data_IF_819558993406
#
_entry.id   IF_819558993406
#
_cell.length_a   1.000
_cell.length_b   1.000
_cell.length_c   1.000
_cell.angle_alpha   90.00
_cell.angle_beta   90.00
_cell.angle_gamma   90.00
#
_symmetry.space_group_name_H-M   'P 1'
#
loop_
_entity.id
_entity.type
_entity.pdbx_description
1 polymer ?
#
# COMPACT_ATOMS: atom_id res chain seq x y z
N UNK A 1 -77.40 60.91 20.32
CA UNK A 1 -77.98 60.92 18.93
C UNK A 1 -77.12 59.54 18.86
N UNK A 2 -77.87 58.54 19.08
CA UNK A 2 -77.39 57.53 17.83
C UNK A 2 -76.41 56.79 17.42
N UNK A 3 -75.67 55.45 17.25
CA UNK A 3 -76.67 54.68 17.57
C UNK A 3 -75.59 53.18 16.66
N UNK A 4 -75.90 52.21 16.97
CA UNK A 4 -76.17 51.04 16.60
C UNK A 4 -74.76 50.55 15.86
N UNK A 5 -74.04 49.50 16.34
CA UNK A 5 -73.91 48.06 15.99
C UNK A 5 -73.66 47.63 14.65
N UNK A 6 -72.49 46.76 14.63
CA UNK A 6 -72.63 45.35 14.24
C UNK A 6 -71.46 44.49 14.37
N UNK A 7 -72.32 43.37 15.56
CA UNK A 7 -71.70 42.28 15.60
C UNK A 7 -71.66 41.53 13.97
N UNK A 8 -70.79 41.10 13.71
CA UNK A 8 -70.97 39.93 12.85
C UNK A 8 -69.81 39.16 12.27
N UNK A 9 -69.91 37.85 13.19
CA UNK A 9 -69.50 36.68 12.29
C UNK A 9 -67.73 36.69 11.94
N UNK A 10 -67.02 36.19 13.03
CA UNK A 10 -65.50 35.60 13.12
C UNK A 10 -66.05 34.02 12.93
N UNK A 11 -66.40 33.67 11.87
CA UNK A 11 -66.64 32.16 11.78
C UNK A 11 -65.18 31.67 11.34
N UNK A 12 -64.46 31.54 12.62
CA UNK A 12 -63.24 30.43 12.65
C UNK A 12 -63.62 29.13 11.97
N UNK A 13 -63.19 28.69 10.34
CA UNK A 13 -62.87 27.75 9.91
C UNK A 13 -61.89 26.92 10.73
N UNK A 14 -62.51 25.68 10.82
CA UNK A 14 -61.50 24.85 11.80
C UNK A 14 -61.11 23.79 10.49
N UNK A 15 -59.92 23.83 9.95
CA UNK A 15 -59.33 22.75 9.28
C UNK A 15 -59.36 21.83 10.20
N UNK A 16 -59.82 20.36 9.76
CA UNK A 16 -59.83 19.34 10.72
C UNK A 16 -58.19 18.75 9.81
N UNK A 17 -57.88 19.04 11.31
CA UNK A 17 -56.13 18.04 11.53
C UNK A 17 -56.54 16.65 10.91
N UNK A 18 -55.75 16.19 10.03
CA UNK A 18 -55.97 15.38 9.98
C UNK A 18 -55.15 14.15 10.65
N UNK A 19 -55.54 13.43 10.95
CA UNK A 19 -54.81 12.24 12.06
C UNK A 19 -53.47 11.82 11.69
N UNK A 20 -52.30 12.07 12.67
CA UNK A 20 -51.58 11.37 12.51
C UNK A 20 -51.39 10.00 12.43
N UNK A 21 -51.43 9.65 11.37
CA UNK A 21 -51.15 7.90 11.58
C UNK A 21 -50.17 7.80 12.24
N UNK A 22 -50.03 7.04 13.71
CA UNK A 22 -48.63 6.27 14.27
C UNK A 22 -48.23 5.20 13.41
N UNK A 23 -47.22 5.22 12.85
CA UNK A 23 -46.79 4.11 11.99
C UNK A 23 -46.76 3.44 13.35
N UNK A 24 -47.07 2.08 13.57
CA UNK A 24 -47.00 1.48 14.89
C UNK A 24 -45.56 1.28 14.56
N UNK A 25 -45.51 0.98 16.11
CA UNK A 25 -43.98 0.75 17.02
C UNK A 25 -43.70 -0.79 16.14
N UNK A 26 -44.14 -1.72 15.67
CA UNK A 26 -43.61 -2.97 15.29
C UNK A 26 -42.81 -2.53 13.85
N UNK A 27 -43.72 -1.57 13.27
CA UNK A 27 -42.27 -1.93 11.67
C UNK A 27 -41.46 -0.94 12.10
N UNK A 28 -41.31 -0.06 12.99
CA UNK A 28 -40.11 0.65 13.33
C UNK A 28 -39.04 -0.34 14.49
N UNK A 29 -39.59 -1.42 14.88
CA UNK A 29 -38.74 -2.40 15.69
C UNK A 29 -37.88 -3.64 14.66
N UNK A 30 -38.93 -3.93 13.41
CA UNK A 30 -38.41 -4.32 12.57
C UNK A 30 -37.27 -3.81 11.41
N UNK A 31 -37.69 -2.26 11.25
CA UNK A 31 -36.69 -2.02 10.61
C UNK A 31 -35.01 -1.55 11.36
N UNK A 32 -35.28 -1.50 12.74
CA UNK A 32 -33.79 -1.12 13.88
C UNK A 32 -33.32 -2.38 13.70
N UNK A 33 -33.92 -3.98 13.90
CA UNK A 33 -33.46 -5.33 14.07
C UNK A 33 -32.43 -5.45 12.70
N UNK A 34 -33.40 -4.85 11.48
CA UNK A 34 -33.04 -5.45 10.67
C UNK A 34 -31.29 -4.50 10.24
N UNK A 35 -31.65 -3.28 10.92
CA UNK A 35 -30.64 -2.76 10.61
C UNK A 35 -29.15 -2.45 11.39
N UNK A 36 -29.49 -3.68 12.74
CA UNK A 36 -28.97 -3.69 13.55
C UNK A 36 -27.83 -5.57 13.09
N UNK A 37 -29.19 -5.65 12.44
CA UNK A 37 -28.61 -7.13 11.77
C UNK A 37 -27.41 -6.87 10.56
N UNK A 38 -28.03 -5.65 9.80
CA UNK A 38 -26.90 -5.34 8.97
C UNK A 38 -25.79 -4.93 8.84
N UNK A 39 -25.32 -4.00 10.21
CA UNK A 39 -24.40 -3.76 10.58
C UNK A 39 -23.40 -5.52 11.67
N UNK A 40 -24.64 -5.74 12.36
CA UNK A 40 -23.49 -7.16 13.37
C UNK A 40 -23.26 -7.72 12.24
N UNK A 41 -23.75 -8.50 11.38
CA UNK A 41 -23.44 -9.82 10.42
C UNK A 41 -21.96 -9.36 9.76
N UNK A 42 -21.59 -8.25 9.06
CA UNK A 42 -20.55 -7.88 8.62
C UNK A 42 -19.39 -7.62 9.84
N UNK A 43 -19.67 -7.45 11.18
CA UNK A 43 -18.90 -7.62 11.93
C UNK A 43 -18.52 -8.88 12.62
N UNK A 44 -19.52 -9.44 12.67
CA UNK A 44 -19.58 -10.75 13.15
C UNK A 44 -18.74 -11.87 12.12
N UNK A 45 -19.13 -11.22 10.85
CA UNK A 45 -18.27 -12.32 9.55
C UNK A 45 -16.74 -11.47 9.94
N UNK A 46 -16.62 -10.51 9.79
CA UNK A 46 -15.17 -9.94 9.71
C UNK A 46 -14.26 -10.49 11.13
N UNK A 47 -15.14 -10.49 12.25
CA UNK A 47 -14.67 -11.54 13.64
C UNK A 47 -14.65 -12.73 13.53
N UNK A 48 -15.43 -13.03 12.65
CA UNK A 48 -14.96 -14.65 12.24
C UNK A 48 -14.41 -14.95 11.65
N UNK A 49 -13.42 -14.08 10.51
CA UNK A 49 -12.84 -14.40 9.49
C UNK A 49 -11.91 -14.46 10.12
N UNK A 50 -10.50 -15.06 9.48
CA UNK A 50 -9.31 -15.11 9.69
C UNK A 50 -8.37 -13.91 9.88
N UNK A 51 -8.80 -12.78 9.31
CA UNK A 51 -8.46 -11.37 9.18
C UNK A 51 -8.53 -10.69 10.76
N UNK A 52 -9.74 -11.18 11.61
CA UNK A 52 -9.81 -10.27 13.00
C UNK A 52 -9.36 -11.13 14.01
N UNK A 53 -8.93 -12.29 14.30
CA UNK A 53 -8.51 -12.93 14.98
C UNK A 53 -7.23 -12.80 15.36
N UNK A 54 -6.47 -12.08 16.28
CA UNK A 54 -5.20 -12.92 17.10
C UNK A 54 -4.88 -14.23 17.27
N UNK A 55 -3.83 -14.89 16.07
CA UNK A 55 -3.32 -15.90 16.20
C UNK A 55 -2.85 -16.56 17.60
N UNK A 56 -3.07 -17.37 18.03
CA UNK A 56 -2.48 -18.34 19.07
C UNK A 56 -1.49 -18.79 18.81
N UNK A 57 -0.16 -19.42 19.40
CA UNK A 57 1.06 -19.58 19.05
C UNK A 57 1.50 -20.73 18.01
N UNK A 58 0.49 -21.50 18.30
CA UNK A 58 0.06 -22.88 17.90
C UNK A 58 -0.09 -22.24 16.36
N UNK A 59 -1.30 -21.68 16.18
CA UNK A 59 -2.04 -21.01 14.85
C UNK A 59 -0.88 -20.37 13.78
N UNK A 60 0.17 -19.45 14.77
CA UNK A 60 1.13 -18.65 13.93
C UNK A 60 2.24 -19.65 13.45
N UNK A 61 2.46 -20.78 14.21
CA UNK A 61 3.69 -21.48 14.24
C UNK A 61 3.06 -22.48 12.80
N UNK A 62 1.73 -22.87 12.47
CA UNK A 62 1.27 -23.17 11.33
C UNK A 62 1.07 -22.44 10.42
N UNK A 63 0.77 -21.55 10.72
CA UNK A 63 0.69 -20.19 9.31
C UNK A 63 2.23 -20.28 8.37
N UNK A 64 2.74 -19.82 9.68
CA UNK A 64 4.24 -19.37 8.80
C UNK A 64 4.62 -20.96 8.24
N UNK A 65 4.61 -22.03 8.86
CA UNK A 65 4.96 -23.41 7.83
C UNK A 65 4.54 -23.62 7.04
N UNK A 66 2.98 -23.04 6.87
CA UNK A 66 2.39 -23.39 5.43
C UNK A 66 2.25 -22.97 4.23
N UNK A 67 3.63 -23.29 3.27
CA UNK A 67 4.15 -22.65 2.35
C UNK A 67 3.61 -22.84 0.91
N UNK A 68 1.94 -23.40 1.12
CA UNK A 68 0.80 -23.82 0.05
C UNK A 68 0.39 -22.69 0.18
N UNK A 69 -0.29 -21.37 1.31
CA UNK A 69 -1.34 -20.37 1.54
C UNK A 69 -0.18 -18.90 1.85
N UNK A 70 0.06 -18.51 0.85
CA UNK A 70 1.17 -17.13 0.92
C UNK A 70 0.52 -16.29 1.99
N UNK A 71 -1.11 -16.36 1.73
CA UNK A 71 -2.10 -15.18 2.35
C UNK A 71 -1.57 -15.20 4.03
N UNK A 72 -2.03 -16.56 4.55
CA UNK A 72 -1.91 -17.45 5.81
C UNK A 72 -0.19 -16.68 6.73
N UNK A 73 1.05 -16.70 5.69
CA UNK A 73 1.94 -16.40 6.28
C UNK A 73 2.13 -14.87 6.47
N UNK A 74 1.30 -14.34 5.55
CA UNK A 74 1.62 -12.84 4.95
C UNK A 74 0.54 -12.64 6.69
N UNK A 75 -0.20 -12.68 6.91
CA UNK A 75 -1.17 -12.90 8.08
C UNK A 75 -0.36 -12.75 9.65
N UNK A 76 0.29 -13.83 9.36
CA UNK A 76 1.30 -14.36 10.34
C UNK A 76 2.02 -13.20 10.81
N UNK A 77 2.78 -12.63 9.73
CA UNK A 77 4.20 -11.43 9.77
C UNK A 77 3.47 -10.59 10.26
N UNK A 78 2.24 -10.29 9.93
CA UNK A 78 1.25 -8.71 10.24
C UNK A 78 0.95 -8.87 11.90
N UNK A 79 1.20 -10.14 12.37
CA UNK A 79 0.65 -10.58 13.73
C UNK A 79 1.74 -10.40 14.26
N UNK A 80 3.42 -10.85 13.93
CA UNK A 80 4.70 -11.03 14.56
C UNK A 80 5.18 -9.18 14.59
N UNK A 81 4.94 -8.13 12.93
CA UNK A 81 5.25 -7.30 13.42
C UNK A 81 4.23 -6.67 14.77
N UNK A 82 2.96 -6.58 14.95
CA UNK A 82 2.12 -6.01 15.94
C UNK A 82 2.90 -6.56 17.23
N UNK A 83 3.63 -7.68 17.69
CA UNK A 83 3.62 -7.92 18.73
C UNK A 83 5.52 -7.43 18.68
N UNK A 84 5.99 -7.11 17.70
CA UNK A 84 7.80 -6.32 17.60
C UNK A 84 7.11 -4.77 18.39
N UNK A 85 6.53 -4.08 17.94
CA UNK A 85 5.86 -2.67 18.31
C UNK A 85 4.92 -2.98 19.27
N UNK A 86 4.49 -3.81 19.82
CA UNK A 86 3.71 -3.93 21.20
C UNK A 86 4.90 -4.18 22.11
N UNK A 87 6.44 -4.10 21.93
CA UNK A 87 7.25 -5.04 22.76
C UNK A 87 7.45 -5.74 23.48
N UNK A 88 6.84 -7.26 22.84
CA UNK A 88 6.26 -8.32 23.73
C UNK A 88 7.66 -9.22 23.75
N UNK A 89 8.44 -9.41 24.58
CA UNK A 89 9.49 -10.41 24.63
C UNK A 89 9.45 -11.31 24.47
N UNK A 90 8.24 -12.23 23.82
CA UNK A 90 7.96 -13.60 23.25
C UNK A 90 7.65 -13.92 21.53
N UNK A 91 8.18 -12.44 20.95
CA UNK A 91 8.40 -12.16 19.87
C UNK A 91 9.53 -12.84 19.39
N UNK A 92 10.30 -13.03 19.64
CA UNK A 92 11.64 -13.55 19.94
C UNK A 92 11.86 -14.81 19.25
N UNK A 93 11.06 -15.73 19.93
CA UNK A 93 10.74 -17.14 19.56
C UNK A 93 10.64 -17.42 18.25
N UNK A 94 9.63 -16.42 17.48
CA UNK A 94 9.75 -16.20 16.18
C UNK A 94 10.53 -15.68 14.91
N UNK A 95 11.82 -14.97 15.42
CA UNK A 95 12.42 -14.45 14.66
C UNK A 95 13.39 -15.82 13.37
N UNK A 96 13.63 -17.43 14.13
CA UNK A 96 14.06 -18.32 13.34
C UNK A 96 13.51 -18.57 12.08
N UNK A 97 12.09 -18.64 12.41
CA UNK A 97 11.02 -18.56 11.21
C UNK A 97 10.70 -17.12 10.75
N UNK A 98 10.79 -15.89 10.74
CA UNK A 98 11.27 -15.28 10.00
C UNK A 98 11.70 -14.92 9.04
N UNK A 99 13.40 -15.60 9.52
CA UNK A 99 14.76 -15.36 9.03
C UNK A 99 14.70 -16.76 7.66
N UNK A 100 13.92 -17.66 7.86
CA UNK A 100 13.22 -18.65 7.01
C UNK A 100 12.88 -17.92 5.54
N UNK A 101 12.18 -17.20 5.91
CA UNK A 101 11.42 -16.55 4.57
C UNK A 101 11.97 -15.46 3.82
N UNK A 102 13.20 -15.12 3.96
CA UNK A 102 13.87 -14.39 3.50
C UNK A 102 14.25 -15.47 2.28
N UNK A 103 14.07 -16.46 1.97
CA UNK A 103 14.69 -17.18 1.07
C UNK A 103 13.11 -18.26 0.47
N UNK A 104 11.98 -17.34 0.48
CA UNK A 104 10.53 -18.01 0.48
C UNK A 104 10.84 -18.07 -1.41
N UNK A 105 10.34 -18.73 -2.18
CA UNK A 105 9.97 -18.74 -3.53
C UNK A 105 8.86 -17.75 -3.49
N UNK A 106 7.83 -17.62 -2.78
CA UNK A 106 7.07 -16.43 -3.54
C UNK A 106 7.24 -14.90 -2.88
N UNK A 107 7.29 -14.06 -4.25
CA UNK A 107 8.36 -12.61 -3.84
C UNK A 107 7.35 -12.24 -2.76
N UNK A 108 5.49 -12.51 -3.04
CA UNK A 108 4.97 -11.40 -2.14
C UNK A 108 5.48 -11.71 -0.63
N UNK A 109 6.17 -12.83 -0.27
CA UNK A 109 6.33 -13.67 1.18
C UNK A 109 7.55 -12.97 1.18
N UNK A 110 8.71 -12.53 0.53
CA UNK A 110 9.83 -12.03 0.90
C UNK A 110 9.76 -10.34 1.06
N UNK A 111 8.74 -10.13 0.10
CA UNK A 111 8.54 -8.19 0.74
C UNK A 111 7.95 -8.03 1.57
N UNK A 112 6.86 -9.01 2.38
CA UNK A 112 6.70 -8.38 3.08
C UNK A 112 7.66 -8.72 4.75
N UNK A 113 8.00 -9.82 4.37
CA UNK A 113 9.32 -10.30 5.58
C UNK A 113 10.39 -9.33 5.84
N UNK A 114 10.55 -8.66 4.38
CA UNK A 114 11.78 -7.10 4.63
C UNK A 114 11.35 -6.51 5.09
N UNK A 115 10.00 -6.27 5.35
CA UNK A 115 9.19 -4.96 6.08
C UNK A 115 9.47 -5.65 7.41
N UNK A 116 8.63 -6.62 7.94
CA UNK A 116 8.60 -7.07 9.05
C UNK A 116 10.29 -7.29 9.96
N UNK A 117 11.09 -8.01 9.05
CA UNK A 117 12.55 -7.95 9.57
C UNK A 117 12.92 -5.93 10.09
N UNK A 118 12.71 -5.40 9.55
CA UNK A 118 13.06 -3.82 9.46
C UNK A 118 12.42 -3.64 10.98
N UNK A 119 11.48 -3.92 11.72
CA UNK A 119 10.47 -3.71 13.30
C UNK A 119 11.45 -3.49 14.20
N UNK A 120 12.08 -5.06 14.14
CA UNK A 120 13.38 -4.56 15.41
C UNK A 120 14.85 -4.85 14.59
N UNK A 121 15.40 -3.61 15.05
CA UNK A 121 16.86 -2.54 14.50
C UNK A 121 17.41 -3.06 15.61
N UNK A 122 17.35 -4.11 16.58
CA UNK A 122 18.56 -4.49 17.37
C UNK A 122 18.83 -5.72 17.32
N UNK A 123 17.75 -6.73 16.11
CA UNK A 123 18.64 -8.31 15.55
C UNK A 123 19.42 -7.96 14.40
N UNK A 124 20.70 -8.77 15.13
CA UNK A 124 21.68 -8.83 13.59
C UNK A 124 21.51 -9.47 12.97
N UNK A 125 21.19 -10.50 13.20
CA UNK A 125 20.34 -11.61 12.18
C UNK A 125 19.60 -11.08 11.18
N UNK A 126 18.48 -10.15 11.40
CA UNK A 126 17.58 -9.17 10.68
C UNK A 126 18.42 -8.29 9.56
N UNK A 127 19.53 -7.79 9.99
CA UNK A 127 20.33 -6.86 9.37
C UNK A 127 20.90 -7.72 8.50
N UNK A 128 21.48 -8.77 9.05
CA UNK A 128 22.57 -9.65 7.96
C UNK A 128 21.47 -9.98 6.61
N UNK A 129 20.33 -10.28 7.12
CA UNK A 129 19.31 -11.03 6.51
C UNK A 129 19.05 -9.78 4.99
N UNK A 130 18.27 -8.73 5.66
CA UNK A 130 18.34 -7.26 5.37
C UNK A 130 19.08 -7.08 4.06
N UNK A 131 20.44 -7.25 4.26
CA UNK A 131 21.60 -6.74 3.18
C UNK A 131 21.55 -7.89 1.96
N UNK A 132 21.28 -8.71 2.36
CA UNK A 132 21.16 -9.97 1.58
C UNK A 132 20.41 -9.99 0.54
N UNK A 133 18.91 -9.42 1.14
CA UNK A 133 17.78 -9.16 0.33
C UNK A 133 17.85 -8.05 -0.59
N UNK A 134 19.36 -6.97 -0.66
CA UNK A 134 19.53 -5.72 -1.76
C UNK A 134 19.60 -6.63 -3.19
N UNK A 135 19.81 -7.36 -3.24
CA UNK A 135 20.18 -8.22 -4.56
C UNK A 135 18.89 -8.96 -5.22
N UNK A 136 18.31 -9.05 -4.15
CA UNK A 136 16.89 -9.77 -4.60
C UNK A 136 16.12 -9.80 -5.88
N UNK A 137 15.69 -10.07 -6.74
CA UNK A 137 15.11 -10.54 -7.70
C UNK A 137 14.00 -9.44 -8.24
N UNK A 138 13.33 -9.69 -7.06
CA UNK A 138 12.05 -8.81 -6.96
C UNK A 138 13.03 -7.03 -6.23
N UNK A 139 12.52 -5.95 -7.02
CA UNK A 139 12.91 -4.66 -7.40
C UNK A 139 11.85 -4.45 -5.92
N UNK A 140 10.88 -5.00 -5.22
CA UNK A 140 9.78 -4.70 -4.27
C UNK A 140 10.42 -5.09 -2.86
N UNK A 141 11.25 -6.96 -2.90
CA UNK A 141 11.96 -7.23 -2.51
C UNK A 141 12.98 -6.26 -1.66
N UNK A 142 13.64 -6.19 -2.76
CA UNK A 142 15.04 -4.60 -2.54
C UNK A 142 14.63 -3.40 -1.86
N UNK A 143 13.90 -2.80 -2.05
CA UNK A 143 13.32 -1.89 -1.40
C UNK A 143 12.64 -1.80 -0.36
N UNK A 144 11.95 -2.75 0.18
CA UNK A 144 11.94 -3.05 1.29
C UNK A 144 12.63 -3.41 2.37
N UNK A 145 13.75 -3.90 2.12
CA UNK A 145 14.91 -4.29 2.39
C UNK A 145 16.00 -3.21 2.70
N UNK A 146 16.15 -2.38 1.79
CA UNK A 146 16.50 -0.60 1.72
C UNK A 146 16.11 0.08 2.47
N UNK A 147 14.80 0.26 2.40
CA UNK A 147 14.09 1.20 3.54
C UNK A 147 14.21 0.31 5.63
N UNK A 148 14.01 -0.75 5.28
CA UNK A 148 13.92 -1.51 6.57
C UNK A 148 15.72 -1.18 7.03
N UNK A 149 16.87 -1.30 6.31
CA UNK A 149 17.80 -1.02 6.70
C UNK A 149 18.19 0.30 7.48
N UNK A 150 17.77 1.73 6.90
CA UNK A 150 17.37 3.10 7.10
C UNK A 150 17.52 2.98 8.73
N UNK A 151 16.01 2.17 9.25
CA UNK A 151 16.33 1.98 11.21
C UNK A 151 17.03 1.30 11.65
N UNK A 152 18.22 0.87 10.79
CA UNK A 152 19.26 0.10 11.47
C UNK A 152 20.38 1.26 11.71
N UNK A 153 19.66 2.00 10.67
CA UNK A 153 21.06 3.39 10.59
C UNK A 153 22.11 3.23 9.74
N UNK A 154 21.48 2.31 8.70
CA UNK A 154 22.55 1.47 7.35
C UNK A 154 22.08 1.84 6.32
N UNK A 155 22.66 2.43 5.71
CA UNK A 155 23.04 3.20 3.96
C UNK A 155 22.86 2.38 3.21
N UNK A 156 23.69 0.60 3.31
CA UNK A 156 24.29 -0.47 2.28
C UNK A 156 22.80 -0.03 0.99
N UNK A 157 21.25 -0.25 1.59
CA UNK A 157 20.59 0.37 0.38
C UNK A 157 20.43 1.38 -0.44
N UNK A 158 21.35 2.74 -0.18
CA UNK A 158 20.74 3.80 -0.76
C UNK A 158 20.23 3.92 -2.56
N UNK A 159 21.07 3.41 -2.86
CA UNK A 159 20.92 3.18 -4.44
C UNK A 159 19.42 2.89 -5.07
N UNK A 160 19.01 1.93 -4.07
CA UNK A 160 18.02 1.11 -4.21
C UNK A 160 16.56 2.36 -3.76
N UNK A 161 16.97 3.16 -2.89
CA UNK A 161 15.80 3.98 -2.12
C UNK A 161 15.77 5.45 -3.44
N UNK A 162 17.42 5.60 -3.62
CA UNK A 162 17.33 6.78 -4.63
C UNK A 162 16.26 6.43 -6.10
N UNK A 163 16.79 5.10 -6.19
CA UNK A 163 16.00 4.93 -7.08
C UNK A 163 14.53 4.84 -7.33
N UNK A 164 13.91 4.71 -5.84
CA UNK A 164 12.43 5.14 -5.50
C UNK A 164 12.17 6.34 -6.72
N UNK A 165 12.68 7.19 -5.87
CA UNK A 165 12.45 8.79 -6.61
C UNK A 165 12.60 9.02 -8.53
N UNK A 166 13.15 7.63 -8.85
CA UNK A 166 13.01 7.98 -10.39
C UNK A 166 11.83 7.03 -11.48
N UNK A 167 11.42 7.35 -12.40
CA UNK A 167 11.08 6.59 -12.94
C UNK A 167 11.31 5.15 -13.45
N UNK A 168 10.60 4.36 -13.22
CA UNK A 168 11.02 3.04 -13.64
C UNK A 168 10.23 2.46 -14.93
N UNK A 169 11.99 1.55 -15.71
CA UNK A 169 11.72 1.43 -16.89
C UNK A 169 11.54 -0.27 -16.89
N UNK A 170 10.59 -0.50 -16.86
CA UNK A 170 10.19 -2.31 -16.57
C UNK A 170 10.25 -2.84 -18.13
N UNK A 171 11.19 -4.09 -18.23
CA UNK A 171 11.62 -4.58 -19.29
C UNK A 171 10.76 -5.59 -19.48
N UNK A 172 10.62 -6.75 -20.79
CA UNK A 172 9.75 -7.87 -21.02
C UNK A 172 10.75 -9.03 -20.52
N UNK A 173 9.81 -9.53 -20.10
CA UNK A 173 10.61 -10.97 -19.45
C UNK A 173 10.51 -12.19 -20.39
N UNK A 174 10.15 -11.65 -21.82
CA UNK A 174 10.26 -12.50 -22.85
C UNK A 174 10.02 -12.30 -24.23
N UNK A 175 10.48 -12.69 -25.26
CA UNK A 175 10.30 -12.21 -26.82
C UNK A 175 8.99 -12.88 -27.02
N UNK A 176 8.49 -11.65 -27.96
CA UNK A 176 6.72 -12.34 -28.80
C UNK A 176 6.42 -10.74 -29.25
N UNK A 177 5.14 -10.92 -29.94
CA UNK A 177 4.48 -9.66 -30.13
C UNK A 177 3.61 -9.24 -29.04
N UNK A 178 3.63 -7.88 -29.23
CA UNK A 178 3.63 -7.17 -27.91
C UNK A 178 2.03 -6.62 -27.99
N UNK A 179 1.25 -7.11 -27.18
CA UNK A 179 -0.14 -6.51 -27.03
C UNK A 179 -0.60 -5.42 -25.88
N UNK A 180 -0.75 -4.38 -25.74
CA UNK A 180 -0.40 -3.21 -24.83
C UNK A 180 -1.99 -3.71 -24.42
N UNK A 181 -2.34 -2.99 -23.14
CA UNK A 181 -3.50 -3.24 -22.71
C UNK A 181 -4.11 -1.79 -21.58
N UNK A 182 -3.00 -1.23 -21.56
CA UNK A 182 -3.07 0.09 -20.17
C UNK A 182 -2.66 1.44 -21.44
N UNK A 183 -3.18 2.29 -21.32
CA UNK A 183 -2.90 3.84 -21.25
C UNK A 183 -1.94 5.13 -20.69
N UNK A 184 -1.26 5.90 -20.94
CA UNK A 184 -0.78 6.49 -20.35
C UNK A 184 -1.36 7.55 -19.41
N UNK A 185 -1.20 7.73 -18.04
CA UNK A 185 -1.75 7.98 -16.40
C UNK A 185 -2.98 6.87 -15.73
N UNK A 186 -2.75 5.82 -16.23
CA UNK A 186 -3.37 4.45 -15.79
C UNK A 186 -2.72 4.23 -14.54
N UNK A 187 -3.17 4.25 -13.35
CA UNK A 187 -2.48 4.05 -11.97
C UNK A 187 -2.41 2.29 -12.37
N UNK A 188 -0.71 1.88 -11.84
CA UNK A 188 -0.94 0.30 -11.87
C UNK A 188 0.03 0.16 -9.86
N UNK A 189 -0.52 -1.14 -9.79
CA UNK A 189 -0.25 -1.85 -8.92
C UNK A 189 0.80 -3.19 -9.24
N UNK A 190 1.23 -3.80 -7.95
CA UNK A 190 1.71 -5.18 -8.26
C UNK A 190 0.91 -6.20 -8.65
N UNK A 191 0.92 -6.62 -9.38
CA UNK A 191 0.12 -7.72 -10.84
C UNK A 191 -0.79 -7.29 -11.31
N UNK A 192 -0.85 -5.72 -11.85
CA UNK A 192 -1.57 -5.33 -12.73
C UNK A 192 -1.17 -5.67 -13.92
N UNK A 193 -2.00 -6.21 -14.97
CA UNK A 193 -1.99 -6.60 -16.16
C UNK A 193 -1.87 -5.64 -17.18
N UNK A 194 -0.01 -5.52 -17.68
CA UNK A 194 0.38 -4.15 -18.28
C UNK A 194 -0.02 -4.59 -19.84
N UNK A 195 0.39 -6.20 -20.29
CA UNK A 195 0.59 -6.02 -21.83
C UNK A 195 -0.15 -8.05 -21.54
N UNK A 196 -0.01 -8.24 -22.74
CA UNK A 196 -0.06 -9.70 -23.43
C UNK A 196 1.25 -9.62 -24.44
N UNK A 197 1.62 -10.71 -24.51
CA UNK A 197 3.07 -11.01 -25.00
C UNK A 197 2.84 -12.68 -25.76
N UNK A 198 2.12 -12.55 -27.59
CA UNK A 198 2.40 -13.45 -27.87
C UNK A 198 3.46 -13.84 -28.48
N UNK A 199 4.19 -15.43 -27.90
CA UNK A 199 4.85 -16.04 -28.27
C UNK A 199 4.97 -17.40 -28.98
N UNK A 200 5.99 -18.02 -29.41
CA UNK A 200 5.37 -19.76 -30.02
C UNK A 200 5.01 -20.38 -28.77
N UNK A 201 5.37 -20.28 -27.78
CA UNK A 201 4.81 -21.17 -27.03
C UNK A 201 3.63 -20.22 -25.94
N UNK A 202 2.57 -19.84 -26.83
CA UNK A 202 1.39 -19.44 -26.56
C UNK A 202 1.58 -17.50 -26.11
N UNK A 203 0.01 -17.25 -25.58
CA UNK A 203 -0.38 -16.33 -25.20
C UNK A 203 -0.13 -16.27 -23.52
N UNK A 204 1.35 -14.82 -23.10
CA UNK A 204 2.00 -14.92 -22.14
C UNK A 204 1.21 -13.26 -21.61
N UNK A 205 1.27 -13.36 -20.06
CA UNK A 205 0.64 -11.99 -19.54
C UNK A 205 2.06 -11.54 -19.03
N UNK A 206 2.03 -10.53 -19.21
CA UNK A 206 3.24 -9.02 -18.31
C UNK A 206 2.04 -8.12 -17.78
N UNK A 207 3.14 -8.40 -16.28
CA UNK A 207 2.14 -7.68 -14.69
C UNK A 207 3.35 -6.51 -14.52
N UNK A 208 3.15 -5.96 -14.03
CA UNK A 208 3.55 -4.74 -13.15
C UNK A 208 4.03 -5.34 -11.73
N UNK A 209 5.27 -4.89 -11.64
CA UNK A 209 6.36 -5.32 -10.30
C UNK A 209 6.68 -4.38 -9.68
N UNK A 210 5.70 -3.05 -9.74
CA UNK A 210 6.28 -1.83 -8.96
C UNK A 210 5.13 -1.56 -8.91
N UNK A 211 4.24 -0.46 -7.50
CA UNK A 211 3.24 0.70 -8.22
C UNK A 211 3.90 1.83 -8.70
N UNK A 212 2.93 2.40 -9.05
CA UNK A 212 3.36 3.70 -9.96
C UNK A 212 1.81 4.25 -10.86
N UNK A 213 2.24 5.14 -11.72
CA UNK A 213 1.90 5.32 -13.24
C UNK A 213 2.32 5.42 -14.44
N UNK A 214 1.54 4.62 -15.85
CA UNK A 214 1.83 4.39 -17.00
C UNK A 214 2.55 5.78 -17.35
N UNK A 215 3.57 6.14 -17.37
CA UNK A 215 4.14 7.20 -17.73
C UNK A 215 3.86 6.95 -19.75
N UNK A 216 4.50 6.36 -20.23
CA UNK A 216 4.68 5.87 -21.96
C UNK A 216 4.74 4.36 -21.84
N UNK A 217 4.45 4.04 -23.22
CA UNK A 217 5.12 2.74 -23.50
C UNK A 217 6.36 3.43 -24.27
N UNK A 218 7.18 2.49 -24.03
CA UNK A 218 8.98 2.84 -24.68
C UNK A 218 8.59 1.52 -26.40
N UNK A 219 8.21 0.53 -26.04
CA UNK A 219 7.34 -0.51 -27.65
C UNK A 219 6.29 -0.18 -27.61
N UNK A 220 5.85 -0.10 -29.41
CA UNK A 220 4.76 0.07 -29.73
C UNK A 220 4.03 -0.87 -29.90
N UNK A 221 2.50 -0.89 -29.91
CA UNK A 221 1.54 -2.00 -29.74
C UNK A 221 1.93 -3.01 -31.08
N UNK A 222 1.61 -3.81 -31.08
CA UNK A 222 1.83 -5.04 -31.88
C UNK A 222 2.85 -5.37 -32.94
N UNK A 223 3.83 -4.83 -32.23
CA UNK A 223 5.46 -5.04 -32.95
C UNK A 223 6.44 -6.39 -32.10
N UNK A 224 7.33 -6.51 -32.73
CA UNK A 224 8.04 -7.51 -32.27
C UNK A 224 9.14 -7.30 -31.12
N UNK A 225 9.38 -7.81 -30.14
CA UNK A 225 10.09 -7.30 -28.70
C UNK A 225 10.91 -8.40 -28.04
N UNK A 226 11.62 -8.27 -27.59
CA UNK A 226 12.87 -9.28 -27.34
C UNK A 226 12.81 -9.52 -25.43
N UNK A 227 13.26 -10.22 -25.44
CA UNK A 227 13.49 -10.59 -23.80
C UNK A 227 14.42 -9.65 -23.23
N UNK A 228 14.12 -8.70 -22.16
CA UNK A 228 15.05 -7.67 -21.71
C UNK A 228 14.95 -6.22 -22.50
N UNK A 229 14.25 -6.39 -23.25
CA UNK A 229 13.77 -4.99 -23.85
C UNK A 229 13.16 -3.95 -23.62
N UNK A 230 13.04 -2.92 -23.18
CA UNK A 230 12.63 -1.91 -22.67
C UNK A 230 11.13 -1.89 -23.15
N UNK A 231 9.75 -1.84 -21.87
CA UNK A 231 8.02 -2.26 -22.96
C UNK A 231 8.10 -0.74 -22.17
N UNK A 232 8.07 -0.50 -21.16
CA UNK A 232 7.24 0.38 -20.85
C UNK A 232 8.25 1.66 -19.47
N UNK A 233 7.85 3.11 -19.63
CA UNK A 233 8.22 3.93 -17.87
C UNK A 233 6.81 4.04 -17.10
N UNK A 234 7.87 3.39 -16.13
CA UNK A 234 6.35 3.82 -14.90
C UNK A 234 6.69 5.40 -14.04
N UNK A 235 5.71 6.14 -13.26
CA UNK A 235 6.13 6.97 -12.91
C UNK A 235 5.97 6.99 -11.41
N UNK A 236 7.04 6.64 -10.11
CA UNK A 236 7.08 6.36 -9.54
C UNK A 236 5.64 6.57 -8.47
N UNK A 237 5.06 5.83 -7.37
CA UNK A 237 3.87 6.10 -6.77
C UNK A 237 3.59 6.76 -5.18
N UNK A 238 2.96 8.17 -5.02
CA UNK A 238 3.25 9.06 -4.19
C UNK A 238 3.90 8.48 -2.57
N UNK A 239 3.24 6.83 -2.27
CA UNK A 239 3.77 6.07 -1.29
C UNK A 239 5.21 6.14 -1.02
N UNK A 240 5.75 5.21 -2.61
CA UNK A 240 7.17 5.28 -2.91
C UNK A 240 7.70 6.49 -2.59
N UNK A 241 7.62 7.93 -3.33
CA UNK A 241 8.20 8.68 -3.43
C UNK A 241 8.21 9.16 -2.08
N UNK A 242 7.48 9.37 -1.02
CA UNK A 242 6.74 9.54 0.81
C UNK A 242 8.12 8.69 1.42
N UNK A 243 8.06 7.46 1.07
CA UNK A 243 9.22 6.44 1.84
C UNK A 243 10.41 6.98 1.39
N UNK A 244 10.98 6.98 0.11
CA UNK A 244 12.47 7.31 -0.17
C UNK A 244 12.60 8.73 0.58
N UNK A 245 11.87 10.14 0.48
CA UNK A 245 12.44 11.08 0.96
C UNK A 245 12.22 10.75 2.40
N UNK A 246 11.57 10.18 3.19
CA UNK A 246 11.76 9.91 4.74
C UNK A 246 13.14 9.26 4.94
N UNK A 247 13.62 8.61 4.54
CA UNK A 247 14.64 7.46 4.22
C UNK A 247 15.78 8.34 3.79
N UNK A 248 15.97 8.95 3.12
CA UNK A 248 17.10 10.19 2.57
C UNK A 248 17.09 11.31 3.69
N UNK A 249 15.68 11.53 4.30
CA UNK A 249 15.84 13.15 5.77
C UNK A 249 17.16 12.03 6.57
N UNK A 250 17.40 10.62 6.59
CA UNK A 250 17.86 9.85 7.43
C UNK A 250 19.77 9.77 7.29
N UNK A 251 19.10 9.30 5.83
CA UNK A 251 20.82 8.81 5.37
C UNK A 251 21.01 9.06 3.47
N UNK A 252 20.59 10.39 3.50
CA UNK A 252 20.86 11.17 2.22
C UNK A 252 22.11 11.50 1.98
N UNK A 253 22.37 11.97 0.75
CA UNK A 253 23.92 12.39 0.81
C UNK A 253 23.90 13.14 -0.66
N UNK A 254 24.54 14.62 -0.42
CA UNK A 254 24.75 15.70 -1.27
C UNK A 254 24.49 15.24 -2.12
N UNK A 255 24.60 14.27 -3.03
CA UNK A 255 24.63 13.54 -4.65
C UNK A 255 22.95 13.73 -4.82
N UNK A 256 21.91 13.28 -3.83
CA UNK A 256 20.66 12.99 -4.01
C UNK A 256 20.12 14.26 -4.07
N UNK A 257 20.85 14.96 -4.22
CA UNK A 257 20.03 16.83 -3.83
C UNK A 257 18.74 16.50 -5.31
N UNK A 258 19.81 16.96 -6.57
CA UNK A 258 18.83 16.99 -7.66
C UNK A 258 17.93 16.42 -7.68
N UNK A 259 17.60 14.99 -7.09
CA UNK A 259 16.24 13.98 -7.41
C UNK A 259 15.22 14.49 -6.24
N UNK A 260 15.90 14.84 -5.07
CA UNK A 260 15.36 15.34 -3.78
C UNK A 260 14.47 16.89 -4.12
N UNK A 261 15.40 17.83 -4.65
CA UNK A 261 14.73 18.92 -4.92
C UNK A 261 13.84 19.55 -6.15
N UNK A 262 13.96 18.21 -6.62
CA UNK A 262 12.47 17.69 -8.13
C UNK A 262 11.17 18.25 -7.14
N UNK A 263 11.28 17.16 -6.21
CA UNK A 263 10.09 16.97 -5.22
C UNK A 263 9.81 18.57 -4.14
N UNK A 264 10.68 18.62 -3.87
CA UNK A 264 10.06 20.01 -3.23
C UNK A 264 10.20 21.59 -3.84
N UNK A 265 10.18 21.56 -5.20
CA UNK A 265 9.60 22.39 -5.92
C UNK A 265 7.86 22.82 -5.94
N UNK A 266 7.43 21.32 -6.02
CA UNK A 266 5.99 20.74 -6.19
C UNK A 266 5.98 20.49 -7.69
N UNK A 267 4.86 19.87 -7.59
CA UNK A 267 4.04 20.07 -9.08
C UNK A 267 4.46 18.22 -9.61
N UNK A 268 4.29 17.79 -10.58
CA UNK A 268 4.65 16.56 -11.08
C UNK A 268 3.09 15.90 -10.61
N UNK A 269 2.35 16.47 -10.33
CA UNK A 269 0.95 15.76 -9.83
C UNK A 269 0.95 14.59 -8.45
N UNK A 270 2.01 15.19 -7.77
CA UNK A 270 2.50 14.86 -6.40
C UNK A 270 1.71 15.90 -5.50
N UNK A 271 1.29 15.04 -4.20
CA UNK A 271 0.42 16.41 -3.60
C UNK A 271 1.70 17.04 -2.50
N UNK A 272 0.92 18.51 -1.87
CA UNK A 272 1.92 19.04 -0.78
C UNK A 272 2.55 18.35 -0.04
N UNK A 273 2.44 17.05 0.68
CA UNK A 273 2.70 16.72 2.10
C UNK A 273 4.31 16.12 1.23
N UNK A 274 4.31 15.33 0.12
CA UNK A 274 5.59 15.29 -1.08
C UNK A 274 6.77 16.50 -0.60
N UNK A 275 6.20 17.31 -1.19
CA UNK A 275 6.45 18.51 -1.83
C UNK A 275 7.41 19.18 0.06
N UNK A 276 6.50 18.95 0.94
CA UNK A 276 7.02 19.33 2.48
C UNK A 276 7.65 18.21 2.76
N UNK A 277 7.77 17.16 3.00
CA UNK A 277 8.65 15.84 3.30
C UNK A 277 10.22 15.71 2.19
N UNK A 278 10.06 16.66 0.73
CA UNK A 278 11.09 16.74 0.20
C UNK A 278 12.02 18.01 0.81
N UNK A 279 11.23 19.53 0.71
CA UNK A 279 11.70 20.29 1.57
C UNK A 279 12.61 19.71 3.11
N UNK A 280 12.06 18.79 3.85
CA UNK A 280 12.98 18.65 4.84
C UNK A 280 13.98 17.74 5.01
N UNK A 281 13.83 16.62 3.74
CA UNK A 281 14.34 15.91 3.30
C UNK A 281 16.32 16.57 3.26
N UNK A 282 15.66 17.78 1.89
CA UNK A 282 17.01 18.59 1.10
C UNK A 282 17.55 19.65 2.31
N UNK A 283 16.89 19.69 2.94
CA UNK A 283 17.58 20.64 4.56
C UNK A 283 18.67 19.94 5.17
N UNK A 284 18.37 18.35 5.96
CA UNK A 284 18.80 17.80 6.53
C UNK A 284 20.04 16.96 5.81
N UNK A 285 19.95 16.74 4.43
CA UNK A 285 21.15 16.78 3.34
C UNK A 285 22.34 17.43 3.64
N UNK A 286 21.90 19.15 3.48
CA UNK A 286 22.19 20.13 3.54
C UNK A 286 23.34 20.75 4.74
N UNK A 287 22.57 20.08 5.34
CA UNK A 287 22.97 20.03 7.43
C UNK A 287 24.53 19.01 7.37
N UNK A 288 23.76 17.85 7.18
CA UNK A 288 25.05 16.76 7.13
C UNK A 288 25.91 17.52 6.47
N UNK A 289 26.06 17.44 4.93
CA UNK A 289 27.31 18.01 3.77
C UNK A 289 28.46 19.41 4.70
N UNK A 290 27.52 20.23 5.62
CA UNK A 290 28.14 21.24 5.87
C UNK A 290 28.81 21.00 7.46
N UNK A 291 28.86 19.89 8.30
CA UNK A 291 29.42 19.51 9.49
C UNK A 291 30.29 18.56 9.12
#
# INVERSE_FOLDING_TARGET
MTTETNAQEAEQSAVPSAPRKSFGGRWTYGVIIMAFLFVLMPFLFWNATWFGRPLTDTQLGLALANRSHPREIQHALAQIEARMEAHDPGVRHWYPAVLALANDPVDEIRVTDAWVMGQDNTSQDFHHALVGLLTDSNVMVERNAALSLVRFGDDAGHAQIVAMLRPYTMASPLAGTLETRLKPSDVVNPGTLLAHVESPGGRKEVRATVPGTLERWLAQNGTAISAGQPLLSLQPSESMVWEALRALYLVGRAEDLPDVDRYARGGDGFSPQVAQQALAASRAIRSRATS
#
